data_IF_176608101862
#
_entry.id   IF_176608101862
#
_cell.length_a   1.000
_cell.length_b   1.000
_cell.length_c   1.000
_cell.angle_alpha   90.00
_cell.angle_beta   90.00
_cell.angle_gamma   90.00
#
_symmetry.space_group_name_H-M   'P 1'
#
loop_
_entity.id
_entity.type
_entity.pdbx_description
1 polymer ?
#
# COMPACT_ATOMS: atom_id res chain seq x y z
N UNK A 1 37.27 18.74 -0.59
CA UNK A 1 36.38 17.59 -1.03
C UNK A 1 34.98 18.01 -1.41
N UNK A 2 34.24 19.01 -2.22
CA UNK A 2 33.45 19.32 -2.63
C UNK A 2 32.90 19.42 -3.97
N UNK A 3 33.55 18.76 -4.81
CA UNK A 3 33.31 19.17 -6.26
C UNK A 3 32.85 17.53 -6.97
N UNK A 4 32.30 16.48 -6.60
CA UNK A 4 31.54 15.38 -7.04
C UNK A 4 30.03 15.13 -6.66
N UNK A 5 29.72 16.19 -6.46
CA UNK A 5 27.82 15.91 -6.01
C UNK A 5 27.57 16.76 -7.65
N UNK A 6 27.76 16.96 -8.47
CA UNK A 6 26.72 18.17 -9.40
C UNK A 6 26.74 17.38 -10.81
N UNK A 7 27.35 15.98 -10.69
CA UNK A 7 27.18 15.37 -11.95
C UNK A 7 25.55 14.40 -12.29
N UNK A 8 25.11 14.36 -11.46
CA UNK A 8 23.49 13.58 -11.93
C UNK A 8 22.64 13.77 -11.98
N UNK A 9 22.12 15.52 -12.23
CA UNK A 9 20.94 16.15 -12.59
C UNK A 9 20.94 16.11 -14.43
N UNK A 10 21.30 15.73 -15.32
CA UNK A 10 21.18 16.53 -16.66
C UNK A 10 20.81 15.09 -17.36
N UNK A 11 19.88 14.20 -17.25
CA UNK A 11 19.20 13.24 -18.01
C UNK A 11 18.45 13.01 -18.07
N UNK A 12 16.80 13.51 -17.85
CA UNK A 12 15.61 13.29 -17.58
C UNK A 12 14.83 14.70 -18.08
N UNK A 13 14.73 14.80 -19.61
CA UNK A 13 13.71 15.51 -20.34
C UNK A 13 13.96 15.13 -21.46
N UNK A 14 12.60 15.06 -21.94
CA UNK A 14 12.84 14.53 -23.35
C UNK A 14 11.99 13.02 -23.48
N UNK A 15 11.15 12.37 -23.25
CA UNK A 15 10.37 11.57 -24.29
C UNK A 15 9.03 11.57 -23.79
N UNK A 16 7.97 12.66 -24.67
CA UNK A 16 6.35 12.39 -24.67
C UNK A 16 6.30 13.34 -25.54
N UNK A 17 5.74 12.31 -26.94
CA UNK A 17 4.80 12.89 -27.84
C UNK A 17 5.34 11.46 -29.09
N UNK A 18 4.64 10.69 -29.11
CA UNK A 18 4.26 9.95 -30.50
C UNK A 18 3.56 8.57 -30.16
N UNK A 19 2.11 8.15 -29.96
CA UNK A 19 2.03 7.54 -30.81
C UNK A 19 0.37 7.76 -30.92
N UNK A 20 -0.09 8.26 -31.92
CA UNK A 20 -1.33 8.31 -32.76
C UNK A 20 -1.71 7.06 -33.09
N UNK A 21 -3.27 7.15 -33.68
CA UNK A 21 -4.26 6.21 -34.26
C UNK A 21 -3.89 5.42 -34.86
N UNK A 22 -4.26 4.49 -35.22
CA UNK A 22 -4.64 3.90 -36.25
C UNK A 22 -6.26 2.32 -36.18
N UNK A 23 -6.88 3.24 -36.62
CA UNK A 23 -8.33 2.54 -37.12
C UNK A 23 -7.81 1.34 -38.07
N UNK A 24 -8.23 0.68 -37.87
CA UNK A 24 -8.89 -0.68 -38.60
C UNK A 24 -10.36 -1.46 -38.53
N UNK A 25 -11.01 -1.30 -39.08
CA UNK A 25 -12.09 -2.06 -39.56
C UNK A 25 -11.87 -3.44 -40.14
N UNK A 26 -13.33 -4.06 -40.37
CA UNK A 26 -13.46 -5.00 -40.81
C UNK A 26 -13.17 -6.68 -40.62
N UNK A 27 -14.68 -6.94 -40.62
CA UNK A 27 -15.83 -7.09 -41.22
C UNK A 27 -15.84 -8.58 -41.44
N UNK A 28 -17.34 -9.05 -41.62
CA UNK A 28 -17.67 -10.22 -41.21
C UNK A 28 -17.93 -11.17 -42.62
N UNK A 29 -17.88 -12.24 -42.51
CA UNK A 29 -18.86 -13.69 -43.18
C UNK A 29 -18.04 -15.25 -43.18
N UNK A 30 -18.47 -15.90 -42.58
CA UNK A 30 -19.11 -16.69 -43.54
C UNK A 30 -19.01 -17.67 -44.03
N UNK A 31 -18.80 -19.41 -43.30
CA UNK A 31 -19.57 -20.03 -43.65
C UNK A 31 -19.39 -21.40 -43.57
N UNK A 32 -20.66 -22.18 -43.49
CA UNK A 32 -20.18 -23.66 -42.37
C UNK A 32 -19.85 -24.86 -43.94
N UNK A 33 -18.97 -26.04 -43.39
CA UNK A 33 -19.10 -26.63 -43.97
C UNK A 33 -18.33 -28.10 -43.11
N UNK A 34 -19.10 -28.70 -42.92
CA UNK A 34 -19.12 -30.59 -42.14
C UNK A 34 -18.39 -31.80 -42.81
N UNK A 35 -17.14 -32.34 -42.39
CA UNK A 35 -17.63 -33.67 -42.65
C UNK A 35 -16.01 -34.06 -41.54
N UNK A 36 -16.61 -35.54 -41.17
CA UNK A 36 -16.31 -36.49 -40.38
C UNK A 36 -14.60 -37.28 -40.82
N UNK A 37 -14.49 -37.76 -40.20
CA UNK A 37 -13.81 -39.27 -40.10
C UNK A 37 -12.01 -39.36 -39.48
N UNK A 38 -12.27 -39.83 -38.53
CA UNK A 38 -11.17 -41.34 -37.90
C UNK A 38 -9.97 -41.02 -38.05
N UNK A 39 -9.52 -41.40 -36.55
CA UNK A 39 -8.44 -42.70 -36.08
C UNK A 39 -6.99 -42.62 -36.07
N UNK A 40 -6.51 -42.40 -34.64
CA UNK A 40 -5.44 -43.02 -33.55
C UNK A 40 -3.98 -42.75 -34.12
N UNK A 41 -3.29 -41.45 -33.38
CA UNK A 41 -1.91 -42.70 -32.67
C UNK A 41 -1.83 -41.81 -31.19
N UNK A 42 -0.96 -42.49 -30.86
CA UNK A 42 -0.79 -41.96 -29.21
C UNK A 42 0.66 -41.23 -29.62
N UNK A 43 0.67 -40.43 -29.04
CA UNK A 43 2.12 -39.60 -28.62
C UNK A 43 2.01 -38.84 -27.56
N UNK A 44 2.36 -39.19 -26.44
CA UNK A 44 2.37 -38.08 -25.00
C UNK A 44 3.52 -37.41 -25.45
N UNK A 45 3.07 -35.99 -25.42
CA UNK A 45 3.46 -34.65 -24.98
C UNK A 45 2.89 -33.94 -23.85
N UNK A 46 3.24 -34.80 -22.88
CA UNK A 46 2.47 -34.13 -21.46
C UNK A 46 2.90 -33.03 -21.04
N UNK A 47 1.82 -32.37 -21.67
CA UNK A 47 1.17 -30.71 -20.32
C UNK A 47 2.23 -30.37 -19.10
N UNK A 48 3.18 -29.39 -19.89
CA UNK A 48 3.67 -28.63 -18.61
C UNK A 48 3.06 -27.68 -18.69
N UNK A 49 1.56 -27.16 -19.45
CA UNK A 49 1.14 -25.99 -19.81
C UNK A 49 -0.63 -25.92 -18.70
N UNK A 50 -0.63 -26.67 -17.87
CA UNK A 50 -1.96 -27.53 -16.92
C UNK A 50 -1.92 -26.98 -15.45
N UNK A 51 -0.69 -26.28 -16.01
CA UNK A 51 -0.59 -25.79 -14.09
C UNK A 51 -1.04 -24.75 -13.44
N UNK A 52 -1.39 -23.72 -14.47
CA UNK A 52 -1.49 -21.94 -14.68
C UNK A 52 -2.86 -22.04 -14.83
N UNK A 53 -3.96 -22.92 -14.54
CA UNK A 53 -5.56 -22.73 -14.83
C UNK A 53 -4.98 -22.11 -12.94
N UNK A 54 -4.94 -20.63 -12.16
CA UNK A 54 -5.91 -19.71 -11.53
C UNK A 54 -6.76 -20.50 -11.17
N UNK A 55 -6.83 -21.22 -10.76
CA UNK A 55 -8.74 -21.01 -9.69
C UNK A 55 -9.32 -20.23 -9.48
N UNK A 56 -9.71 -19.63 -10.63
CA UNK A 56 -10.35 -17.87 -9.99
C UNK A 56 -11.36 -18.32 -8.67
N UNK A 57 -11.03 -18.34 -7.71
CA UNK A 57 -12.41 -18.33 -6.43
C UNK A 57 -13.25 -17.15 -7.23
N UNK A 58 -14.57 -17.58 -7.63
CA UNK A 58 -15.56 -17.04 -7.79
C UNK A 58 -15.72 -15.83 -6.92
N UNK A 59 -15.60 -14.28 -7.44
CA UNK A 59 -15.42 -12.95 -6.85
C UNK A 59 -14.54 -12.64 -6.29
N UNK A 60 -13.23 -13.17 -6.36
CA UNK A 60 -12.15 -12.87 -5.63
C UNK A 60 -11.03 -11.94 -6.60
N UNK A 61 -11.04 -10.58 -6.98
CA UNK A 61 -10.12 -10.24 -7.96
C UNK A 61 -8.57 -9.65 -7.49
N UNK A 62 -7.66 -10.08 -8.03
CA UNK A 62 -6.27 -9.95 -8.04
C UNK A 62 -5.88 -8.36 -8.15
N UNK A 63 -5.04 -8.10 -6.75
CA UNK A 63 -4.72 -6.88 -6.38
C UNK A 63 -3.82 -6.56 -7.59
N UNK A 64 -3.37 -5.47 -7.98
CA UNK A 64 -1.74 -4.70 -8.43
C UNK A 64 -1.48 -3.70 -7.49
N UNK A 65 -0.40 -3.57 -7.09
CA UNK A 65 0.23 -2.68 -6.08
C UNK A 65 1.41 -2.15 -6.80
N UNK A 66 1.78 -0.73 -6.97
CA UNK A 66 2.76 -0.37 -7.05
C UNK A 66 3.64 0.24 -6.16
N UNK A 67 4.72 -0.14 -6.09
CA UNK A 67 5.47 0.18 -4.31
C UNK A 67 7.36 0.86 -5.23
N UNK A 68 7.75 1.73 -4.70
CA UNK A 68 8.93 1.96 -4.67
C UNK A 68 9.70 0.92 -5.04
N UNK A 69 11.41 1.05 -5.80
CA UNK A 69 12.20 -0.20 -5.98
C UNK A 69 12.89 -0.02 -4.70
N UNK A 70 13.01 0.85 -4.63
CA UNK A 70 13.80 1.04 -3.00
C UNK A 70 12.99 0.47 -1.97
N UNK A 71 12.19 -0.12 -2.00
CA UNK A 71 11.47 -0.46 -0.92
C UNK A 71 11.01 -2.61 -1.30
N UNK A 72 11.10 -2.75 -2.43
CA UNK A 72 10.89 -4.23 -2.81
C UNK A 72 11.76 -4.97 -2.09
N UNK A 73 13.26 -4.65 -1.96
CA UNK A 73 14.00 -5.46 -1.36
C UNK A 73 13.80 -5.67 0.51
N UNK A 74 12.62 -4.53 1.21
CA UNK A 74 12.36 -4.64 2.30
C UNK A 74 11.37 -5.29 2.36
N UNK A 75 10.26 -5.03 1.53
CA UNK A 75 9.02 -6.18 1.57
C UNK A 75 9.30 -7.91 1.30
N UNK A 76 10.87 -8.39 0.72
CA UNK A 76 10.99 -9.38 0.15
C UNK A 76 12.11 -10.03 1.55
N UNK A 77 12.51 -8.79 2.27
CA UNK A 77 13.42 -9.55 3.58
C UNK A 77 14.28 -10.19 2.91
N UNK A 78 15.52 -10.68 4.30
CA UNK A 78 16.66 -10.91 4.36
C UNK A 78 15.80 -12.93 3.62
N UNK A 79 16.56 -13.30 2.70
CA UNK A 79 15.89 -14.66 2.45
C UNK A 79 14.89 -14.68 1.74
N UNK A 80 14.03 -13.88 1.92
CA UNK A 80 12.47 -13.96 1.40
C UNK A 80 11.70 -14.34 2.61
N UNK A 81 12.13 -14.08 4.20
CA UNK A 81 11.48 -14.34 5.44
C UNK A 81 10.49 -13.41 5.13
N UNK A 82 10.07 -12.06 4.91
CA UNK A 82 9.12 -10.93 5.37
C UNK A 82 7.32 -11.35 4.53
N UNK A 83 8.40 -11.82 2.95
CA UNK A 83 7.27 -12.17 2.21
C UNK A 83 6.63 -13.46 2.51
N UNK A 84 7.53 -14.38 3.00
CA UNK A 84 7.12 -15.96 3.07
C UNK A 84 5.81 -15.97 4.40
N UNK A 85 6.07 -14.85 5.65
CA UNK A 85 5.87 -14.03 6.56
C UNK A 85 4.29 -13.94 5.89
N UNK A 86 4.43 -12.81 5.47
CA UNK A 86 3.60 -12.27 5.08
C UNK A 86 2.19 -13.39 4.08
N UNK A 87 2.51 -13.89 3.23
CA UNK A 87 1.93 -15.18 2.23
C UNK A 87 1.16 -15.96 3.69
N UNK A 88 2.19 -16.49 4.64
CA UNK A 88 1.56 -17.80 5.37
C UNK A 88 0.06 -17.02 6.65
N UNK A 89 0.18 -15.76 6.93
CA UNK A 89 -0.47 -15.16 7.57
C UNK A 89 -1.75 -14.78 6.75
N UNK A 90 -1.68 -14.33 5.65
CA UNK A 90 -2.80 -13.85 5.06
C UNK A 90 -3.11 -15.13 3.86
N UNK A 91 -2.74 -16.26 3.71
CA UNK A 91 -3.25 -17.39 3.30
C UNK A 91 -3.25 -16.65 1.50
N UNK A 92 -2.48 -15.90 1.34
CA UNK A 92 -1.90 -15.16 -0.16
C UNK A 92 -1.15 -15.20 -0.73
N UNK A 93 -1.04 -15.70 -2.45
CA UNK A 93 -0.33 -15.77 -3.13
C UNK A 93 0.36 -14.81 -3.45
N UNK A 94 2.06 -14.05 -3.00
CA UNK A 94 2.29 -12.79 -3.54
C UNK A 94 3.70 -12.71 -4.85
N UNK A 95 3.16 -12.10 -5.55
CA UNK A 95 4.72 -12.53 -6.52
C UNK A 95 5.11 -10.48 -6.53
N UNK A 96 6.10 -10.49 -6.85
CA UNK A 96 7.15 -9.32 -6.73
C UNK A 96 7.56 -9.61 -8.32
N UNK A 97 7.19 -8.02 -9.14
CA UNK A 97 7.99 -7.80 -10.22
C UNK A 97 8.83 -6.75 -9.50
N UNK A 98 10.46 -7.23 -9.17
CA UNK A 98 11.26 -6.49 -8.99
C UNK A 98 11.97 -5.44 -9.83
N UNK A 99 12.04 -5.69 -11.33
CA UNK A 99 12.19 -4.77 -12.54
C UNK A 99 11.46 -3.29 -12.38
N UNK A 100 9.98 -3.90 -12.14
CA UNK A 100 8.97 -2.63 -12.25
C UNK A 100 8.47 -2.41 -10.89
N UNK A 101 8.63 -2.85 -9.93
CA UNK A 101 8.30 -2.64 -8.62
C UNK A 101 6.84 -3.14 -8.45
N UNK A 102 6.08 -4.04 -8.84
CA UNK A 102 5.31 -4.29 -9.42
C UNK A 102 4.27 -5.86 -8.39
N UNK A 103 3.62 -5.32 -7.31
CA UNK A 103 3.20 -6.21 -6.32
C UNK A 103 2.10 -7.01 -6.96
N UNK A 104 1.29 -8.54 -6.94
CA UNK A 104 0.43 -9.00 -7.44
C UNK A 104 0.02 -9.94 -6.27
N UNK A 105 -1.04 -9.39 -5.59
CA UNK A 105 -1.79 -10.08 -4.61
C UNK A 105 -2.99 -11.45 -4.97
N UNK A 106 -2.74 -12.64 -4.87
CA UNK A 106 -3.62 -13.46 -5.33
C UNK A 106 -4.61 -14.53 -4.35
N UNK A 107 -5.23 -15.10 -4.42
CA UNK A 107 -5.86 -16.06 -3.53
C UNK A 107 -4.65 -17.23 -3.21
N UNK A 108 -4.57 -18.05 -2.05
CA UNK A 108 -3.64 -18.88 -2.61
C UNK A 108 -4.81 -20.29 -2.58
N UNK A 109 -6.08 -19.90 -2.25
CA UNK A 109 -6.84 -20.99 -2.28
C UNK A 109 -8.36 -20.85 -2.13
N UNK A 110 -9.32 -21.62 -2.59
CA UNK A 110 -10.91 -20.87 -2.31
C UNK A 110 -11.31 -20.56 -0.48
N UNK A 111 -9.85 -21.06 0.65
CA UNK A 111 -10.28 -20.66 1.59
C UNK A 111 -10.03 -19.11 1.89
N UNK A 112 -9.16 -18.63 1.02
CA UNK A 112 -8.72 -17.11 1.33
C UNK A 112 -9.98 -16.33 1.51
N UNK A 113 -9.38 -15.88 2.28
CA UNK A 113 -10.82 -14.58 2.65
C UNK A 113 -10.87 -13.30 2.02
N UNK A 114 -11.83 -12.79 1.53
CA UNK A 114 -11.77 -11.19 0.50
C UNK A 114 -10.43 -10.49 1.77
N UNK A 115 -11.12 -10.29 2.91
CA UNK A 115 -10.22 -9.76 4.33
C UNK A 115 -8.95 -9.94 4.48
N UNK A 116 -8.49 -11.13 4.39
CA UNK A 116 -7.18 -11.42 4.50
C UNK A 116 -6.45 -10.94 3.04
N UNK A 117 -6.88 -10.75 1.40
CA UNK A 117 -6.36 -10.27 0.59
C UNK A 117 -6.51 -8.64 0.85
N UNK A 118 -7.30 -8.12 1.82
CA UNK A 118 -7.40 -6.85 2.05
C UNK A 118 -6.01 -6.29 3.10
N UNK A 119 -5.99 -7.37 3.82
CA UNK A 119 -4.67 -7.13 4.84
C UNK A 119 -3.50 -7.09 4.40
N UNK A 120 -3.19 -7.95 3.23
CA UNK A 120 -2.12 -7.98 2.68
C UNK A 120 -1.36 -7.20 1.55
N UNK A 121 -2.98 -6.36 1.02
CA UNK A 121 -2.72 -5.34 0.02
C UNK A 121 -2.26 -4.18 1.41
N UNK A 122 -2.97 -3.85 2.37
CA UNK A 122 -2.58 -2.60 3.21
C UNK A 122 -1.14 -2.81 3.70
N UNK A 123 -0.77 -4.59 3.94
CA UNK A 123 0.75 -4.50 4.81
C UNK A 123 1.79 -4.20 3.75
N UNK A 124 1.47 -4.69 2.28
CA UNK A 124 2.24 -4.22 1.03
C UNK A 124 2.66 -2.49 0.82
N UNK A 125 1.45 -1.93 1.24
CA UNK A 125 1.08 -0.77 1.13
C UNK A 125 2.21 0.24 1.83
N UNK A 126 1.58 -0.25 3.08
CA UNK A 126 2.55 0.14 3.82
C UNK A 126 3.75 -0.02 4.33
N UNK A 127 4.73 -0.80 4.02
CA UNK A 127 5.92 -1.21 3.57
C UNK A 127 6.47 -0.14 1.90
N UNK A 128 5.74 0.12 1.25
CA UNK A 128 6.09 0.51 0.14
C UNK A 128 5.96 2.23 0.41
N UNK A 129 5.14 2.61 1.71
CA UNK A 129 5.07 3.95 2.75
C UNK A 129 6.19 4.27 3.22
N UNK A 130 7.17 3.50 3.31
CA UNK A 130 8.14 3.43 4.44
C UNK A 130 7.95 2.80 5.53
N UNK A 131 7.01 1.73 6.08
CA UNK A 131 7.17 1.52 7.00
C UNK A 131 8.32 0.24 7.73
N UNK A 132 9.02 0.02 8.86
CA UNK A 132 9.20 -1.51 8.84
C UNK A 132 7.98 -2.84 8.23
N UNK A 133 8.39 -3.85 8.64
CA UNK A 133 7.79 -4.78 8.17
C UNK A 133 6.63 -5.52 9.55
N UNK A 134 8.11 -5.09 10.61
CA UNK A 134 7.50 -5.38 11.79
C UNK A 134 6.54 -4.81 12.48
N UNK A 135 6.47 -3.29 11.88
CA UNK A 135 5.43 -2.26 12.10
C UNK A 135 3.80 -2.46 11.01
N UNK A 136 4.23 -2.75 10.18
CA UNK A 136 3.63 -3.08 8.96
C UNK A 136 2.39 -4.31 9.32
N UNK A 137 2.82 -5.29 10.16
CA UNK A 137 1.94 -6.40 10.45
C UNK A 137 1.17 -6.27 11.33
N UNK A 138 1.48 -5.27 12.14
CA UNK A 138 0.13 -4.64 12.94
C UNK A 138 -1.00 -4.73 12.12
N UNK A 139 -0.83 -4.47 11.17
CA UNK A 139 -2.19 -4.58 9.89
C UNK A 139 -2.96 -5.91 10.09
N UNK A 140 -2.27 -7.29 10.28
CA UNK A 140 -3.26 -7.86 10.77
C UNK A 140 -4.03 -8.32 12.00
N UNK A 141 -3.97 -7.68 12.71
CA UNK A 141 -4.99 -7.06 13.73
C UNK A 141 -6.35 -6.56 12.97
N UNK A 142 -7.43 -6.94 13.50
CA UNK A 142 -8.61 -6.43 12.60
C UNK A 142 -8.93 -5.24 13.09
N UNK A 143 -8.81 -4.43 14.30
CA UNK A 143 -8.82 -3.28 14.80
C UNK A 143 -7.95 -2.17 14.28
N UNK A 144 -6.95 -2.67 13.35
CA UNK A 144 -5.89 -1.83 12.72
C UNK A 144 -6.21 -1.19 11.37
N UNK A 145 -6.03 -0.09 11.25
CA UNK A 145 -6.27 0.71 9.93
C UNK A 145 -4.85 1.24 9.12
N UNK A 146 -4.91 1.29 8.23
CA UNK A 146 -3.68 1.99 7.13
C UNK A 146 -4.52 3.06 6.74
N UNK A 147 -4.43 4.38 6.99
CA UNK A 147 -4.02 5.94 6.37
C UNK A 147 -3.15 6.59 5.97
N UNK A 148 -3.90 6.82 4.68
CA UNK A 148 -2.68 7.64 3.84
C UNK A 148 -3.26 8.99 3.26
N UNK A 149 -2.21 10.00 3.49
CA UNK A 149 -2.50 11.13 3.56
C UNK A 149 -1.61 11.67 2.41
N UNK A 150 -1.91 12.17 1.05
CA UNK A 150 -1.22 12.12 0.12
C UNK A 150 -1.07 13.89 0.12
N UNK A 151 -0.12 14.61 -0.06
CA UNK A 151 0.33 16.13 0.77
C UNK A 151 0.12 16.96 -0.59
N UNK A 152 -0.06 16.60 -1.54
CA UNK A 152 0.22 17.12 -2.81
C UNK A 152 -1.68 17.71 -3.06
N UNK A 153 -2.22 17.10 -2.20
CA UNK A 153 -3.57 17.54 -2.52
C UNK A 153 -4.02 18.48 -1.49
N UNK A 154 -3.45 18.62 -0.50
CA UNK A 154 -3.25 19.93 0.72
C UNK A 154 -3.04 20.68 0.67
N UNK A 155 -1.39 20.28 -0.46
CA UNK A 155 -0.46 21.84 -0.38
C UNK A 155 -0.28 22.33 -1.76
N UNK A 156 0.31 23.41 -2.81
CA UNK A 156 0.13 23.44 -3.61
C UNK A 156 1.52 22.99 -4.07
N UNK A 157 1.78 22.40 -5.76
CA UNK A 157 2.87 21.75 -5.88
C UNK A 157 4.08 22.44 -5.81
N UNK A 158 4.49 23.14 -5.26
CA UNK A 158 6.14 23.41 -5.41
C UNK A 158 7.03 22.77 -4.00
N UNK A 159 7.84 22.08 -4.04
CA UNK A 159 9.09 21.23 -3.30
C UNK A 159 9.09 22.13 -2.09
N UNK A 160 9.41 23.55 -1.89
CA UNK A 160 9.46 24.61 -1.06
C UNK A 160 8.12 24.21 -0.29
N UNK A 161 7.33 24.00 -0.48
CA UNK A 161 6.09 24.20 0.29
C UNK A 161 5.86 22.59 0.88
N UNK A 162 6.45 21.39 0.27
CA UNK A 162 6.20 20.39 0.58
C UNK A 162 7.31 19.79 1.76
N UNK A 163 8.75 20.41 1.16
CA UNK A 163 9.64 20.56 2.33
C UNK A 163 9.26 21.15 3.42
N UNK A 164 8.82 22.15 3.39
CA UNK A 164 8.29 23.17 4.87
C UNK A 164 6.95 22.15 5.70
N UNK A 165 6.32 21.87 5.02
CA UNK A 165 5.28 20.94 5.70
C UNK A 165 5.87 19.80 6.01
N UNK A 166 6.63 19.04 5.35
CA UNK A 166 7.07 17.47 5.81
C UNK A 166 8.16 17.76 7.14
N UNK A 167 8.72 18.98 7.06
CA UNK A 167 10.29 19.44 8.35
C UNK A 167 9.28 19.63 9.72
N UNK A 168 7.62 19.91 9.20
CA UNK A 168 6.53 20.84 10.10
C UNK A 168 6.21 19.52 10.93
N UNK A 169 5.55 18.70 9.98
CA UNK A 169 5.08 17.24 10.86
C UNK A 169 6.30 16.51 11.20
N UNK A 170 7.54 16.34 10.78
CA UNK A 170 8.24 15.70 11.75
C UNK A 170 9.23 16.32 12.73
N UNK A 171 8.95 17.19 12.50
CA UNK A 171 9.64 18.38 13.85
C UNK A 171 11.58 18.37 13.86
N UNK A 172 11.75 18.88 14.84
CA UNK A 172 12.91 18.90 15.12
C UNK A 172 13.73 18.07 15.55
N UNK A 173 14.36 16.77 14.98
CA UNK A 173 14.34 15.48 15.38
C UNK A 173 13.74 14.69 15.31
N UNK A 174 12.57 14.91 14.42
CA UNK A 174 11.75 13.58 14.87
C UNK A 174 10.61 14.04 15.72
N UNK A 175 10.61 15.27 16.85
CA UNK A 175 9.89 15.14 18.05
C UNK A 175 8.68 15.10 17.97
N UNK A 176 8.06 15.87 17.17
CA UNK A 176 6.73 16.16 16.64
C UNK A 176 6.09 15.05 16.17
N UNK A 177 6.58 14.45 15.23
CA UNK A 177 6.17 13.15 14.98
C UNK A 177 6.14 12.01 16.22
N UNK A 178 7.06 11.50 16.90
CA UNK A 178 7.20 10.86 18.13
C UNK A 178 6.02 11.40 19.40
N UNK A 179 5.88 12.82 19.36
CA UNK A 179 4.93 12.89 20.26
C UNK A 179 3.53 12.67 19.87
N UNK A 180 3.02 12.65 18.22
CA UNK A 180 1.46 12.55 18.25
C UNK A 180 1.80 10.75 18.41
N UNK A 181 2.84 9.77 17.58
CA UNK A 181 2.83 8.78 18.15
C UNK A 181 2.51 8.18 19.47
N UNK A 182 3.18 8.76 20.17
CA UNK A 182 3.19 8.59 21.70
C UNK A 182 1.75 8.94 22.09
N UNK A 183 0.92 10.35 22.23
CA UNK A 183 -0.01 10.72 22.28
C UNK A 183 -1.64 9.61 21.96
N UNK A 184 -0.97 9.10 20.38
CA UNK A 184 -2.35 8.42 19.90
C UNK A 184 -2.34 6.79 19.54
N UNK A 185 -0.72 6.25 20.41
CA UNK A 185 -0.60 4.65 19.98
C UNK A 185 -0.59 4.83 18.63
N UNK A 186 -0.35 5.29 18.03
CA UNK A 186 -0.24 5.10 16.25
C UNK A 186 1.70 4.86 15.77
N UNK A 187 1.80 4.62 14.67
CA UNK A 187 2.89 4.62 13.91
C UNK A 187 2.28 5.82 12.87
N UNK A 188 3.47 6.70 13.00
CA UNK A 188 3.63 7.74 11.32
C UNK A 188 4.74 7.45 10.33
N UNK A 189 4.47 7.34 9.49
CA UNK A 189 5.43 7.33 8.00
C UNK A 189 5.45 8.60 7.32
N UNK A 190 6.72 9.06 7.15
CA UNK A 190 6.88 9.92 6.12
C UNK A 190 7.73 9.89 5.03
N UNK A 191 7.33 9.37 3.81
CA UNK A 191 8.12 8.96 2.87
C UNK A 191 7.82 9.68 1.57
N UNK A 192 8.44 10.11 0.25
CA UNK A 192 7.68 11.05 -0.16
C UNK A 192 6.97 11.99 -0.32
N UNK A 193 5.79 12.11 -0.65
CA UNK A 193 4.92 13.27 -0.33
C UNK A 193 3.62 12.58 0.34
N UNK A 194 4.08 11.11 1.00
CA UNK A 194 2.97 10.41 1.80
C UNK A 194 3.33 10.57 3.03
N UNK A 195 1.99 10.81 3.92
CA UNK A 195 1.94 10.61 5.31
C UNK A 195 0.80 9.30 5.87
N UNK A 196 1.59 7.97 6.12
CA UNK A 196 1.24 7.43 6.09
C UNK A 196 0.96 6.88 7.55
N UNK A 197 -0.18 6.38 8.53
CA UNK A 197 -0.49 6.07 9.85
C UNK A 197 -1.06 4.92 9.71
N UNK A 198 -0.53 3.97 10.69
CA UNK A 198 -1.22 2.55 10.92
C UNK A 198 -1.50 2.60 12.45
N UNK A 199 -2.42 2.55 13.24
CA UNK A 199 -3.20 2.42 14.18
C UNK A 199 -4.98 1.82 14.50
N UNK A 200 -5.46 1.90 15.72
CA UNK A 200 -6.28 1.90 16.00
C UNK A 200 -7.40 2.74 15.21
N UNK A 201 -8.69 2.64 14.61
CA UNK A 201 -9.59 3.00 13.70
C UNK A 201 -9.67 4.54 14.28
N UNK A 202 -9.84 4.83 15.66
CA UNK A 202 -10.56 6.11 16.06
C UNK A 202 -8.88 6.55 16.60
N UNK A 203 -8.07 6.47 17.10
CA UNK A 203 -6.48 6.53 17.38
C UNK A 203 -5.99 7.35 16.17
N UNK A 204 -5.78 6.45 14.85
CA UNK A 204 -5.31 6.95 13.58
C UNK A 204 -6.26 8.12 12.97
N UNK A 205 -7.53 8.39 12.98
CA UNK A 205 -8.44 9.30 12.62
C UNK A 205 -7.82 10.64 13.53
N UNK A 206 -7.76 10.86 14.72
CA UNK A 206 -7.48 11.83 15.73
C UNK A 206 -5.59 12.49 14.97
N UNK A 207 -4.90 11.47 14.91
CA UNK A 207 -3.28 11.51 14.38
C UNK A 207 -3.88 12.08 12.87
N UNK A 208 -4.36 11.56 12.19
CA UNK A 208 -4.75 12.69 10.78
C UNK A 208 -5.24 13.50 10.99
N UNK A 209 -5.70 14.14 11.88
CA UNK A 209 -6.83 15.51 11.83
C UNK A 209 -5.40 16.16 12.90
N UNK A 210 -4.53 15.47 13.17
CA UNK A 210 -3.80 16.37 13.76
C UNK A 210 -2.61 16.81 13.08
N UNK A 211 -2.40 15.71 12.15
CA UNK A 211 -1.46 16.37 10.68
C UNK A 211 -2.16 17.02 10.03
N UNK A 212 -3.62 17.02 9.52
CA UNK A 212 -4.21 18.36 8.65
C UNK A 212 -3.79 19.54 9.07
N UNK A 213 -4.33 19.31 10.45
CA UNK A 213 -4.07 20.95 11.11
C UNK A 213 -2.04 21.30 11.24
N UNK A 214 -1.52 20.57 10.96
CA UNK A 214 0.30 21.03 11.05
C UNK A 214 0.05 21.14 9.46
N UNK A 215 -0.42 20.68 8.71
CA UNK A 215 -0.23 21.00 7.27
C UNK A 215 -0.96 22.69 7.14
N UNK A 216 -2.56 22.54 7.59
CA UNK A 216 -2.61 24.01 7.48
C UNK A 216 -2.29 25.24 8.35
N UNK A 217 -1.25 24.88 9.27
CA UNK A 217 -0.20 25.64 9.63
C UNK A 217 -0.26 25.87 10.93
N UNK A 218 -1.53 24.97 11.60
CA UNK A 218 -1.35 25.46 13.41
C UNK A 218 -0.12 25.21 14.27
N UNK A 219 -0.22 25.89 15.30
CA UNK A 219 1.32 25.54 15.95
C UNK A 219 0.97 24.46 16.38
N UNK A 220 2.26 23.63 16.91
CA UNK A 220 1.88 22.28 17.34
C UNK A 220 1.36 22.34 18.93
N UNK A 221 1.25 23.08 19.71
CA UNK A 221 0.62 23.36 20.69
C UNK A 221 -0.56 23.19 20.93
N UNK A 222 -0.99 23.50 19.56
CA UNK A 222 -2.47 23.97 19.44
C UNK A 222 -2.88 22.25 19.38
N UNK A 223 -2.27 21.80 18.08
CA UNK A 223 -2.45 20.39 17.84
C UNK A 223 -2.40 19.19 19.14
N UNK A 224 -1.29 19.35 19.47
CA UNK A 224 -1.32 18.81 21.11
C UNK A 224 -2.25 18.49 22.05
N UNK A 225 -2.81 19.71 22.66
CA UNK A 225 -4.21 19.82 22.87
C UNK A 225 -5.47 19.27 22.48
N UNK A 226 -5.42 19.88 20.92
CA UNK A 226 -6.43 18.90 20.38
C UNK A 226 -6.69 17.22 20.64
N UNK A 227 -5.28 16.78 20.64
CA UNK A 227 -4.97 15.34 20.36
C UNK A 227 -4.98 14.68 22.40
N UNK A 228 -5.08 15.26 23.19
CA UNK A 228 -4.80 15.37 24.31
C UNK A 228 -6.47 15.44 25.00
N UNK A 229 -7.11 16.08 24.54
CA UNK A 229 -8.53 16.17 24.65
C UNK A 229 -9.33 14.94 23.60
N UNK A 230 -8.72 14.59 22.40
CA UNK A 230 -9.67 13.97 21.44
C UNK A 230 -9.28 12.65 22.37
N UNK A 231 -8.30 12.21 22.98
CA UNK A 231 -7.40 10.79 23.52
C UNK A 231 -8.43 10.63 24.80
N UNK A 232 -8.30 11.44 25.10
CA UNK A 232 -9.28 11.68 26.92
C UNK A 232 -10.97 11.13 26.21
N UNK A 233 -11.40 11.65 25.03
CA UNK A 233 -12.87 11.26 24.66
C UNK A 233 -13.23 9.55 24.25
N UNK A 234 -12.14 9.60 23.57
CA UNK A 234 -11.77 7.98 22.86
C UNK A 234 -11.85 7.17 24.09
N UNK A 235 -10.84 7.73 25.07
CA UNK A 235 -10.63 6.28 26.41
C UNK A 235 -12.21 6.24 26.99
N UNK A 236 -12.61 7.53 27.50
CA UNK A 236 -13.74 7.69 27.77
C UNK A 236 -15.05 6.60 27.03
N UNK A 237 -15.25 6.94 25.91
CA UNK A 237 -15.94 5.93 24.84
C UNK A 237 -15.86 4.37 25.09
N UNK A 238 -14.50 4.16 25.22
CA UNK A 238 -14.17 2.85 25.15
C UNK A 238 -14.58 2.13 26.05
N UNK A 239 -13.58 2.87 27.39
CA UNK A 239 -14.56 2.17 28.58
C UNK A 239 -16.30 2.01 28.78
N UNK A 240 -16.91 3.16 28.39
CA UNK A 240 -18.42 3.35 28.45
C UNK A 240 -18.97 2.27 27.45
N UNK A 241 -18.24 1.38 26.33
CA UNK A 241 -18.55 0.56 25.37
C UNK A 241 -18.47 -0.96 26.04
N UNK A 242 -17.09 -1.10 26.89
CA UNK A 242 -16.94 -2.41 27.76
C UNK A 242 -18.15 -2.56 28.75
N UNK A 243 -18.54 -1.53 29.37
CA UNK A 243 -19.30 -1.75 30.64
C UNK A 243 -20.85 -2.12 30.14
N UNK A 244 -21.49 -1.59 28.68
CA UNK A 244 -22.80 -2.07 28.46
C UNK A 244 -22.74 -3.56 27.97
N UNK A 245 -21.26 -4.03 27.65
CA UNK A 245 -21.13 -5.14 27.13
C UNK A 245 -21.57 -6.48 27.87
N UNK A 246 -21.07 -5.74 29.26
CA UNK A 246 -21.23 -6.66 30.77
C UNK A 246 -22.99 -6.92 31.32
N UNK A 247 -24.07 -5.57 30.71
CA UNK A 247 -24.78 -5.57 31.25
C UNK A 247 -25.89 -6.44 30.23
#
# INVERSE_FOLDING_TARGET
MLKLWLSVKKTWCGVSKLVNEKHVKNSVQGTASNSSTSSTTQGSLTNINTRIQSRLVPGVTKFYIKIPLERVGVLIGKKGEVLKQLMQETQTLITVDEVNGTVIIEPQGPQTRAVDMMKAKDIVTAIGYGFSPERAFRLLDEDQVLIVIDLKQYVPPSENHLTRVKGRIIGEEGKARRNIEEMTGTYISIYDDYVAIIGDYESANAAKDAILMLIEGRQHSTVYKYLEREMRRIRRSKMTSLWAKES
#
